data_IF_005555608604
#
_entry.id   IF_005555608604
#
_cell.length_a   1.000
_cell.length_b   1.000
_cell.length_c   1.000
_cell.angle_alpha   90.00
_cell.angle_beta   90.00
_cell.angle_gamma   90.00
#
_symmetry.space_group_name_H-M   'P 1'
#
loop_
_entity.id
_entity.type
_entity.pdbx_description
1 polymer ?
#
# COMPACT_ATOMS: atom_id res chain seq x y z
N UNK A 1 -3.88 -19.75 -3.66
CA UNK A 1 -3.94 -18.94 -2.63
C UNK A 1 -5.45 -19.08 -1.61
N UNK A 2 -5.47 -19.45 -0.67
CA UNK A 2 -6.80 -20.06 0.25
C UNK A 2 -7.75 -18.39 0.32
N UNK A 3 -8.79 -18.68 0.27
CA UNK A 3 -10.00 -17.63 0.35
C UNK A 3 -9.91 -16.91 1.79
N UNK A 4 -9.80 -15.29 1.55
CA UNK A 4 -9.11 -15.12 2.67
C UNK A 4 -10.08 -13.90 3.84
N UNK A 5 -11.09 -15.19 4.14
CA UNK A 5 -12.32 -15.07 4.79
C UNK A 5 -11.99 -14.57 6.14
N UNK A 6 -10.91 -14.98 6.77
CA UNK A 6 -10.98 -14.67 8.25
C UNK A 6 -9.59 -13.74 8.16
N UNK A 7 -9.47 -13.15 7.15
CA UNK A 7 -8.46 -11.61 6.63
C UNK A 7 -9.50 -10.52 7.21
N UNK A 8 -8.88 -9.47 7.61
CA UNK A 8 -9.40 -8.41 7.86
C UNK A 8 -9.81 -7.78 6.72
N UNK A 9 -10.58 -7.23 6.65
CA UNK A 9 -11.29 -6.31 5.15
C UNK A 9 -10.35 -4.90 5.07
N UNK A 10 -9.47 -5.08 3.78
CA UNK A 10 -9.11 -3.65 3.29
C UNK A 10 -10.16 -2.53 3.19
N UNK A 11 -10.05 -1.54 3.55
CA UNK A 11 -10.85 -0.08 2.79
C UNK A 11 -11.32 -0.58 1.27
N UNK A 12 -10.36 -0.66 0.73
CA UNK A 12 -10.93 -0.88 -0.99
C UNK A 12 -11.68 -2.22 -1.19
N UNK A 13 -11.52 -3.16 -0.18
CA UNK A 13 -12.47 -3.96 -0.61
C UNK A 13 -14.12 -3.39 -0.03
N UNK A 14 -14.64 -2.48 0.90
CA UNK A 14 -15.64 -1.76 1.06
C UNK A 14 -15.86 -0.92 -0.28
N UNK A 15 -15.09 -0.61 -0.51
CA UNK A 15 -15.92 0.15 -1.61
C UNK A 15 -15.68 -0.03 -2.88
N UNK A 16 -15.21 -1.09 -3.11
CA UNK A 16 -16.32 -2.37 -4.03
C UNK A 16 -17.36 -2.42 -4.18
N UNK A 17 -17.62 -3.36 -2.52
CA UNK A 17 -19.02 -3.90 -2.16
C UNK A 17 -20.12 -2.91 -2.14
N UNK A 18 -19.49 -1.30 -1.52
CA UNK A 18 -20.67 -0.53 -1.58
C UNK A 18 -21.14 0.02 -2.62
N UNK A 19 -20.10 -0.12 -3.74
CA UNK A 19 -19.95 0.45 -4.88
C UNK A 19 -21.49 -0.69 -5.35
N UNK A 20 -21.14 -1.73 -5.44
CA UNK A 20 -22.50 -2.60 -5.73
C UNK A 20 -23.65 -2.67 -5.08
N UNK A 21 -23.75 -2.30 -3.52
CA UNK A 21 -24.76 -1.98 -3.09
C UNK A 21 -25.24 -0.65 -3.79
N UNK A 22 -25.25 0.05 -4.30
CA UNK A 22 -25.62 1.65 -4.21
C UNK A 22 -26.28 1.05 -5.60
N UNK A 23 -25.28 0.72 -6.68
CA UNK A 23 -26.04 0.17 -7.90
C UNK A 23 -27.00 -0.46 -8.44
N UNK A 24 -27.34 -1.91 -7.18
CA UNK A 24 -28.21 -2.87 -6.89
C UNK A 24 -29.53 -2.17 -6.62
N UNK A 25 -28.80 -1.25 -5.24
CA UNK A 25 -30.39 -0.75 -4.87
C UNK A 25 -30.83 -1.72 -3.58
N UNK A 26 -30.25 -2.92 -3.51
CA UNK A 26 -31.31 -4.63 -3.07
C UNK A 26 -30.10 -5.10 -2.38
N UNK A 27 -30.10 -6.37 -1.55
CA UNK A 27 -28.97 -7.21 -1.35
C UNK A 27 -28.93 -8.59 -2.41
N UNK A 28 -28.03 -9.01 -2.34
CA UNK A 28 -27.79 -9.93 -3.91
C UNK A 28 -27.01 -11.12 -3.02
N UNK A 29 -27.19 -11.87 -3.84
CA UNK A 29 -27.15 -13.66 -3.16
C UNK A 29 -25.75 -14.33 -3.73
N UNK A 30 -25.15 -15.37 -3.47
CA UNK A 30 -24.08 -16.04 -3.38
C UNK A 30 -23.58 -16.40 -4.67
N UNK A 31 -24.85 -16.85 -5.68
CA UNK A 31 -24.75 -16.79 -7.12
C UNK A 31 -25.21 -16.07 -7.84
N UNK A 32 -25.01 -14.76 -7.49
CA UNK A 32 -25.01 -13.64 -8.78
C UNK A 32 -24.15 -13.20 -9.14
N UNK A 33 -24.00 -13.36 -10.48
CA UNK A 33 -22.17 -13.37 -11.44
C UNK A 33 -21.30 -12.28 -11.23
N UNK A 34 -21.94 -10.87 -10.76
CA UNK A 34 -20.56 -9.57 -10.00
C UNK A 34 -20.38 -10.31 -8.55
N UNK A 35 -21.22 -11.02 -7.95
CA UNK A 35 -20.32 -10.89 -6.89
C UNK A 35 -19.69 -12.28 -6.73
N UNK A 36 -19.94 -13.28 -7.70
CA UNK A 36 -18.75 -13.82 -8.03
C UNK A 36 -17.41 -13.54 -8.54
N UNK A 37 -17.48 -12.70 -9.01
CA UNK A 37 -16.10 -12.14 -9.84
C UNK A 37 -15.74 -10.84 -8.95
N UNK A 38 -17.07 -10.58 -8.15
CA UNK A 38 -16.23 -9.31 -7.08
C UNK A 38 -15.36 -10.34 -6.03
N UNK A 39 -16.13 -11.70 -5.34
CA UNK A 39 -15.70 -12.50 -4.79
C UNK A 39 -13.94 -13.20 -5.29
N UNK A 40 -13.70 -13.49 -6.33
CA UNK A 40 -12.76 -13.33 -7.42
C UNK A 40 -11.65 -12.46 -6.92
N UNK A 41 -12.23 -11.37 -7.94
CA UNK A 41 -10.94 -10.16 -6.93
C UNK A 41 -10.46 -9.68 -6.02
N UNK A 42 -11.47 -10.00 -4.83
CA UNK A 42 -10.80 -9.95 -3.26
C UNK A 42 -10.35 -11.23 -3.18
N UNK A 43 -10.39 -12.37 -3.73
CA UNK A 43 -9.39 -13.85 -3.09
C UNK A 43 -10.59 -13.71 -1.55
N UNK A 44 -11.74 -13.78 -1.76
CA UNK A 44 -12.83 -13.92 -1.04
C UNK A 44 -13.96 -14.76 -0.79
N UNK A 45 -14.98 -15.51 -0.56
CA UNK A 45 -16.16 -16.33 -0.73
C UNK A 45 -17.32 -15.21 -1.15
N UNK A 46 -17.82 -15.63 -2.26
CA UNK A 46 -19.08 -15.27 -2.88
C UNK A 46 -20.25 -14.73 -1.34
N UNK A 47 -19.88 -15.93 -0.31
CA UNK A 47 -20.88 -15.75 1.17
C UNK A 47 -20.21 -14.46 2.32
N UNK A 48 -19.31 -14.25 1.62
CA UNK A 48 -18.44 -12.86 2.40
C UNK A 48 -18.74 -11.80 1.81
N UNK A 49 -18.78 -11.17 0.12
CA UNK A 49 -19.02 -10.63 -0.08
C UNK A 49 -20.49 -10.32 0.05
N UNK A 50 -21.55 -11.33 -0.20
CA UNK A 50 -23.13 -11.35 -0.26
C UNK A 50 -23.34 -10.65 0.83
N UNK A 51 -22.59 -11.12 2.01
CA UNK A 51 -22.67 -10.84 3.72
C UNK A 51 -22.46 -8.99 3.50
N UNK A 52 -21.23 -8.59 3.36
CA UNK A 52 -20.73 -7.25 3.11
C UNK A 52 -21.93 -6.48 2.68
N UNK A 53 -22.75 -6.75 1.84
CA UNK A 53 -23.37 -6.15 0.75
C UNK A 53 -24.55 -5.74 1.68
N UNK A 54 -25.50 -7.00 2.81
CA UNK A 54 -26.08 -6.75 3.64
C UNK A 54 -25.16 -6.33 4.93
N UNK A 55 -24.17 -5.87 5.00
CA UNK A 55 -23.43 -4.59 6.23
C UNK A 55 -24.24 -3.59 5.60
N UNK A 56 -23.53 -3.12 4.22
CA UNK A 56 -24.23 -2.31 3.87
C UNK A 56 -25.67 -1.44 3.64
N UNK A 57 -26.74 -2.87 3.57
CA UNK A 57 -28.03 -2.07 3.64
C UNK A 57 -28.71 -2.06 4.66
N UNK A 58 -28.16 -2.87 6.00
CA UNK A 58 -28.33 -2.48 7.22
C UNK A 58 -27.60 -0.85 7.98
N UNK A 59 -26.41 -0.21 7.12
CA UNK A 59 -26.23 0.81 7.07
C UNK A 59 -27.13 2.22 6.86
N UNK A 60 -27.94 1.81 5.57
CA UNK A 60 -28.52 2.52 5.30
C UNK A 60 -30.10 2.43 5.70
N UNK A 61 -29.97 1.36 6.34
CA UNK A 61 -32.23 1.13 6.69
C UNK A 61 -31.40 0.21 8.36
N UNK A 62 -31.18 1.05 8.98
CA UNK A 62 -31.57 0.84 10.22
C UNK A 62 -32.55 0.10 10.47
N UNK A 63 -32.44 -1.03 11.32
CA UNK A 63 -33.36 -2.01 11.59
C UNK A 63 -33.52 -3.35 10.61
N UNK A 64 -33.25 -2.77 9.10
CA UNK A 64 -33.79 -3.77 8.29
C UNK A 64 -32.42 -4.19 7.42
N UNK A 65 -32.09 -5.53 7.36
CA UNK A 65 -30.86 -5.85 7.11
C UNK A 65 -29.44 -6.24 8.24
N UNK A 66 -28.50 -6.40 7.88
CA UNK A 66 -27.23 -7.06 8.66
C UNK A 66 -26.96 -6.22 9.67
N UNK A 67 -25.82 -6.47 11.06
CA UNK A 67 -24.98 -5.21 11.50
C UNK A 67 -24.50 -4.07 10.58
N UNK A 68 -25.13 -2.75 10.93
CA UNK A 68 -23.85 -1.97 10.28
C UNK A 68 -22.95 -1.98 10.41
N UNK A 69 -21.94 -1.46 9.39
CA UNK A 69 -20.93 -1.06 9.19
C UNK A 69 -20.35 0.16 10.70
N UNK A 70 -19.07 0.09 11.24
CA UNK A 70 -18.44 0.92 12.07
C UNK A 70 -17.26 1.20 12.15
N UNK A 71 -16.98 2.59 12.44
CA UNK A 71 -15.42 2.81 12.66
C UNK A 71 -15.16 3.32 11.28
N UNK A 72 -14.20 3.34 10.86
CA UNK A 72 -13.15 4.28 9.93
C UNK A 72 -14.54 3.31 8.16
N UNK A 73 -13.92 2.40 8.16
CA UNK A 73 -14.93 2.28 6.97
C UNK A 73 -16.25 3.10 6.49
N UNK A 74 -17.41 2.68 7.64
CA UNK A 74 -18.94 3.64 7.86
C UNK A 74 -17.94 5.45 7.65
N UNK A 75 -17.36 5.84 8.59
CA UNK A 75 -17.09 7.32 7.99
C UNK A 75 -16.58 7.59 6.49
N UNK A 76 -16.00 6.83 5.86
CA UNK A 76 -15.29 7.39 4.80
C UNK A 76 -16.41 6.45 3.39
N UNK A 77 -17.35 5.77 4.08
CA UNK A 77 -19.02 5.55 3.23
C UNK A 77 -19.60 6.62 3.04
N UNK A 78 -19.79 7.01 4.25
CA UNK A 78 -20.97 8.44 4.15
C UNK A 78 -19.92 9.58 3.21
N UNK A 79 -19.14 9.54 3.32
CA UNK A 79 -18.69 10.80 2.25
C UNK A 79 -18.38 10.12 1.36
N UNK A 80 -18.29 8.94 0.72
CA UNK A 80 -18.14 8.77 -0.55
C UNK A 80 -19.68 8.70 -1.29
N UNK A 81 -20.72 7.99 -0.48
CA UNK A 81 -21.70 7.70 -1.17
C UNK A 81 -23.07 8.44 -1.85
N UNK A 82 -22.32 10.31 -1.06
CA UNK A 82 -23.17 10.97 -1.52
C UNK A 82 -22.23 11.84 -3.17
N UNK A 83 -21.10 11.33 -3.06
CA UNK A 83 -20.48 11.90 -4.21
C UNK A 83 -20.00 10.85 -5.21
N UNK A 84 -21.10 10.66 -6.61
CA UNK A 84 -20.66 9.37 -7.26
C UNK A 84 -19.28 9.43 -8.02
N UNK A 85 -18.80 10.87 -8.55
CA UNK A 85 -17.48 10.87 -9.09
C UNK A 85 -16.35 10.41 -8.11
N UNK A 86 -16.43 10.95 -6.77
CA UNK A 86 -15.76 10.09 -6.01
C UNK A 86 -15.54 8.64 -5.82
N UNK A 87 -16.44 7.79 -5.49
CA UNK A 87 -16.94 6.93 -5.72
C UNK A 87 -16.47 5.55 -6.38
N UNK A 88 -16.56 6.56 -8.12
CA UNK A 88 -15.79 6.06 -9.30
C UNK A 88 -14.50 5.83 -8.86
N UNK A 89 -13.86 6.94 -8.66
CA UNK A 89 -12.36 7.13 -8.66
C UNK A 89 -11.83 6.20 -7.71
N UNK A 90 -12.73 5.92 -6.18
CA UNK A 90 -12.24 5.10 -5.20
C UNK A 90 -12.41 3.59 -5.42
N UNK A 91 -13.71 3.14 -6.07
CA UNK A 91 -13.37 1.91 -6.89
C UNK A 91 -12.31 1.59 -8.20
N UNK A 92 -12.11 2.43 -8.78
CA UNK A 92 -11.31 2.30 -9.69
C UNK A 92 -9.80 1.68 -9.59
N UNK A 93 -9.26 2.80 -8.73
CA UNK A 93 -7.91 2.85 -7.48
C UNK A 93 -8.14 1.39 -6.88
N UNK A 94 -9.06 0.98 -5.81
CA UNK A 94 -9.55 -0.27 -4.97
C UNK A 94 -9.56 -1.40 -6.03
N UNK A 95 -10.04 -1.57 -7.34
CA UNK A 95 -9.62 -2.49 -8.37
C UNK A 95 -8.51 -2.90 -8.75
N UNK A 96 -7.52 -1.59 -9.11
CA UNK A 96 -6.19 -1.63 -9.78
C UNK A 96 -5.46 -2.25 -8.69
N UNK A 97 -4.97 -1.70 -7.42
CA UNK A 97 -4.62 -2.16 -6.72
C UNK A 97 -4.71 -3.88 -5.65
N UNK A 98 -5.83 -4.10 -5.35
CA UNK A 98 -6.25 -5.28 -5.34
C UNK A 98 -6.03 -6.63 -6.44
N UNK A 99 -6.25 -6.07 -7.58
CA UNK A 99 -5.94 -7.10 -8.87
C UNK A 99 -4.05 -7.20 -8.63
N UNK A 100 -3.29 -6.31 -8.42
CA UNK A 100 -1.95 -6.08 -8.29
C UNK A 100 -1.56 -7.31 -6.97
N UNK A 101 -2.35 -7.26 -5.79
CA UNK A 101 -2.15 -7.09 -4.41
C UNK A 101 -2.74 -9.08 -5.24
N UNK A 102 -3.74 -9.51 -5.37
CA UNK A 102 -3.90 -10.55 -5.37
C UNK A 102 -3.42 -11.80 -6.64
N UNK A 103 -3.26 -10.92 -7.57
CA UNK A 103 -2.42 -11.67 -8.71
C UNK A 103 -0.61 -11.68 -8.40
N UNK A 104 -0.59 -11.11 -8.00
CA UNK A 104 1.18 -10.92 -8.08
C UNK A 104 1.85 -9.61 -9.07
N UNK A 105 1.01 -9.65 -9.80
CA UNK A 105 1.27 -9.02 -11.29
C UNK A 105 -0.01 -8.09 -11.67
N UNK A 106 0.21 -6.80 -12.34
CA UNK A 106 -0.54 -5.95 -13.42
C UNK A 106 0.05 -5.47 -14.39
N UNK A 107 -0.43 -4.39 -15.57
CA UNK A 107 -0.03 -4.05 -16.41
C UNK A 107 -0.61 -2.27 -16.34
N UNK A 108 0.20 -1.14 -15.91
CA UNK A 108 0.23 -0.14 -15.77
C UNK A 108 -0.35 0.37 -16.74
N UNK A 109 -1.50 1.69 -16.93
CA UNK A 109 -2.04 2.48 -17.69
C UNK A 109 -1.07 2.98 -18.74
N UNK A 110 -0.02 3.12 -18.50
CA UNK A 110 1.67 3.54 -19.51
C UNK A 110 2.00 2.42 -20.03
N UNK A 111 1.54 1.35 -20.00
CA UNK A 111 2.26 0.05 -20.85
C UNK A 111 3.20 -0.54 -19.83
N UNK A 112 3.47 0.11 -18.58
CA UNK A 112 4.62 -0.62 -18.05
C UNK A 112 4.38 -2.08 -16.84
N UNK A 113 5.02 -3.22 -16.67
CA UNK A 113 4.29 -4.29 -16.18
C UNK A 113 4.83 -4.04 -14.44
N UNK A 114 4.38 -4.21 -13.67
CA UNK A 114 4.42 -3.99 -12.37
C UNK A 114 4.16 -5.89 -11.32
N UNK A 115 5.57 -6.10 -10.24
CA UNK A 115 5.41 -6.80 -9.96
C UNK A 115 4.94 -6.79 -7.93
N UNK A 116 4.40 -7.31 -7.34
CA UNK A 116 4.70 -7.76 -6.35
C UNK A 116 6.08 -8.68 -5.67
N UNK A 117 6.91 -8.31 -5.11
CA UNK A 117 8.10 -9.27 -4.81
C UNK A 117 8.53 -8.88 -3.36
N UNK A 118 9.30 -10.16 -3.31
CA UNK A 118 10.14 -9.92 -1.64
C UNK A 118 11.14 -8.69 -1.29
N UNK A 119 10.88 -7.77 -0.39
CA UNK A 119 11.78 -6.91 -0.09
C UNK A 119 13.31 -7.63 -0.10
N UNK A 120 14.03 -6.94 -0.73
CA UNK A 120 15.50 -7.42 -0.71
C UNK A 120 16.32 -7.24 0.29
N UNK A 121 16.83 -8.56 0.96
CA UNK A 121 17.32 -8.63 2.26
C UNK A 121 18.63 -8.61 2.24
N UNK A 122 19.81 -7.88 2.87
CA UNK A 122 21.34 -7.68 3.61
C UNK A 122 21.78 -8.93 2.67
N UNK A 123 22.95 -8.67 1.87
CA UNK A 123 24.35 -9.76 1.56
C UNK A 123 24.81 -10.04 2.87
N UNK A 124 24.90 -11.45 2.36
CA UNK A 124 25.71 -12.41 3.78
C UNK A 124 27.33 -12.73 3.50
N UNK A 125 27.99 -12.47 2.35
CA UNK A 125 28.93 -12.71 1.87
C UNK A 125 30.18 -11.81 1.55
N UNK A 126 31.14 -11.61 2.44
CA UNK A 126 32.26 -10.73 2.19
C UNK A 126 32.35 -10.67 0.78
N UNK A 127 32.86 -9.62 0.12
CA UNK A 127 33.16 -9.99 -1.18
C UNK A 127 33.77 -8.64 -0.94
N UNK A 128 35.08 -8.93 -1.69
CA UNK A 128 36.71 -7.94 -2.21
C UNK A 128 36.72 -7.58 -3.52
N UNK A 129 36.46 -6.60 -3.68
CA UNK A 129 36.89 -5.60 -4.81
C UNK A 129 37.00 -4.20 -4.60
N UNK A 130 37.99 -3.30 -4.85
CA UNK A 130 38.29 -1.77 -3.89
C UNK A 130 37.61 -0.64 -4.79
N UNK A 131 37.36 -0.72 -5.82
CA UNK A 131 36.53 0.67 -6.46
C UNK A 131 35.28 1.21 -6.34
N UNK A 132 34.15 0.18 -6.16
CA UNK A 132 33.08 0.31 -5.72
C UNK A 132 32.39 0.35 -4.36
N UNK A 133 33.48 -0.05 -3.36
CA UNK A 133 32.93 -0.27 -1.65
C UNK A 133 32.09 0.95 -1.21
N UNK A 134 32.07 2.35 -1.20
CA UNK A 134 31.35 3.77 -1.01
C UNK A 134 29.71 3.31 -0.93
N UNK A 135 29.68 3.07 -2.90
CA UNK A 135 28.42 2.44 -3.06
C UNK A 135 27.95 1.55 -2.94
N UNK A 136 28.72 0.36 -2.63
CA UNK A 136 28.18 -0.61 -1.94
C UNK A 136 27.92 -0.63 -0.41
N UNK A 137 28.44 -0.07 0.29
CA UNK A 137 28.85 -0.05 1.57
C UNK A 137 27.18 1.13 1.85
N UNK A 138 26.84 1.83 1.39
CA UNK A 138 25.60 2.53 1.44
C UNK A 138 24.46 1.83 0.95
N UNK A 139 24.20 0.51 -0.41
CA UNK A 139 23.84 -0.58 -0.12
C UNK A 139 23.52 -1.45 0.70
N UNK A 140 24.48 -1.82 1.05
CA UNK A 140 24.68 -2.29 2.29
C UNK A 140 23.84 -2.07 3.62
N UNK A 141 23.91 -0.51 4.06
CA UNK A 141 23.68 -0.08 4.78
C UNK A 141 22.14 0.43 4.95
N UNK A 142 21.85 0.55 3.48
CA UNK A 142 20.10 0.45 3.11
C UNK A 142 19.66 -1.09 3.46
N UNK A 143 20.03 -1.78 3.02
CA UNK A 143 20.00 -3.35 3.50
C UNK A 143 19.68 -3.66 4.67
N UNK A 144 20.79 -3.20 5.41
CA UNK A 144 20.26 -3.64 6.91
C UNK A 144 19.56 -2.52 7.70
N UNK A 145 19.59 -1.31 7.44
CA UNK A 145 18.19 -0.70 8.03
C UNK A 145 16.91 -1.02 7.29
N UNK A 146 16.24 -1.09 6.10
CA UNK A 146 15.46 -1.70 5.66
C UNK A 146 15.16 -3.03 6.54
N UNK A 147 15.75 -4.04 6.49
CA UNK A 147 15.87 -5.30 7.23
C UNK A 147 15.44 -5.24 8.69
N UNK A 148 16.25 -3.92 9.79
CA UNK A 148 15.41 -3.66 11.04
C UNK A 148 14.17 -2.92 11.04
N UNK A 149 13.59 -2.30 10.03
CA UNK A 149 12.31 -1.63 9.96
C UNK A 149 10.97 -2.70 9.38
N UNK A 150 11.81 -3.88 8.72
CA UNK A 150 11.04 -5.01 8.05
C UNK A 150 10.37 -5.74 9.49
N UNK A 151 11.53 -6.57 10.76
CA UNK A 151 11.63 -6.90 11.35
C UNK A 151 10.35 -6.18 12.60
N UNK A 152 10.82 -4.84 12.72
CA UNK A 152 10.21 -4.27 13.76
C UNK A 152 8.64 -4.08 13.63
N UNK A 153 8.71 -3.75 12.12
CA UNK A 153 7.46 -3.59 11.59
C UNK A 153 6.43 -4.34 11.08
N UNK A 154 6.57 -5.72 10.30
CA UNK A 154 6.17 -6.61 10.25
C UNK A 154 6.45 -8.04 10.47
N UNK A 155 7.09 -8.80 11.63
CA UNK A 155 7.86 -9.47 12.12
C UNK A 155 7.38 -11.07 11.60
N UNK A 156 5.73 -10.85 11.09
CA UNK A 156 5.21 -12.11 10.65
C UNK A 156 6.12 -12.25 8.76
N UNK A 157 6.13 -10.92 8.40
CA UNK A 157 6.76 -10.80 6.68
C UNK A 157 5.39 -11.12 5.93
N UNK A 158 4.39 -10.82 6.52
CA UNK A 158 3.00 -11.20 6.01
C UNK A 158 2.22 -9.43 4.86
N UNK A 159 3.04 -8.41 5.52
CA UNK A 159 2.72 -6.94 5.13
C UNK A 159 3.70 -6.06 4.38
N UNK A 160 4.96 -5.99 4.60
CA UNK A 160 5.68 -5.31 3.48
C UNK A 160 6.37 -6.29 2.26
N UNK A 161 6.56 -5.55 1.41
CA UNK A 161 6.66 -6.50 -0.18
C UNK A 161 7.52 -5.30 -0.60
N UNK A 162 8.46 -5.90 -1.66
CA UNK A 162 9.09 -4.72 -2.91
C UNK A 162 8.15 -4.82 -3.87
N UNK A 163 8.52 -3.67 -4.72
CA UNK A 163 7.37 -3.97 -6.13
C UNK A 163 9.03 -3.56 -7.50
N UNK A 164 8.60 -4.24 -8.16
CA UNK A 164 9.31 -4.17 -9.43
C UNK A 164 8.82 -3.55 -10.79
N UNK A 165 9.06 -2.81 -10.97
CA UNK A 165 8.45 -1.99 -12.62
C UNK A 165 9.32 -2.28 -13.44
N UNK A 166 8.71 -2.90 -14.26
CA UNK A 166 9.52 -3.17 -16.09
C UNK A 166 9.08 -1.91 -16.57
N UNK A 167 9.72 -0.58 -16.77
CA UNK A 167 9.63 0.18 -17.70
C UNK A 167 10.06 -0.37 -18.73
N UNK A 168 10.30 0.74 -20.19
CA UNK A 168 10.69 0.53 -21.07
C UNK A 168 12.16 -0.05 -21.46
N UNK A 169 12.77 0.93 -20.61
CA UNK A 169 14.13 1.01 -20.55
C UNK A 169 14.98 0.73 -19.62
N UNK A 170 14.48 0.16 -18.57
CA UNK A 170 14.85 -0.23 -17.39
C UNK A 170 13.96 -0.99 -16.48
N UNK A 171 14.27 -1.27 -15.34
CA UNK A 171 13.59 -2.01 -14.23
C UNK A 171 14.00 -1.43 -12.97
N UNK A 172 13.03 -0.98 -12.74
CA UNK A 172 12.77 -0.07 -11.15
C UNK A 172 11.99 -0.98 -9.88
N UNK A 173 12.89 -0.78 -9.01
CA UNK A 173 12.41 -1.47 -8.02
C UNK A 173 12.14 -0.56 -6.73
N UNK A 174 11.29 -0.65 -6.44
CA UNK A 174 10.77 -0.19 -4.93
C UNK A 174 11.11 -1.19 -3.73
N UNK A 175 11.66 -0.41 -2.66
CA UNK A 175 12.05 -1.19 -1.73
C UNK A 175 11.41 -1.65 -0.64
N UNK A 176 10.37 -0.99 -0.22
CA UNK A 176 9.31 -1.11 0.47
C UNK A 176 7.94 -0.96 0.06
N UNK A 177 7.09 -1.50 0.14
CA UNK A 177 5.37 -1.14 0.12
C UNK A 177 4.80 -2.24 1.45
N UNK A 178 4.39 -0.88 2.04
CA UNK A 178 3.44 -1.57 2.91
C UNK A 178 1.86 -1.03 2.41
N UNK A 179 1.62 -3.14 2.15
CA UNK A 179 0.13 -3.18 1.86
C UNK A 179 -1.23 -2.88 2.17
N UNK A 180 -1.13 -2.42 3.71
CA UNK A 180 -2.19 -2.26 4.67
C UNK A 180 -2.47 -0.73 4.37
N UNK A 181 -1.79 0.08 4.59
CA UNK A 181 -1.90 1.51 4.58
C UNK A 181 -1.03 2.03 3.36
N UNK A 182 -1.04 1.15 2.21
CA UNK A 182 -0.60 1.64 1.07
C UNK A 182 0.34 2.96 0.32
N UNK A 183 1.40 2.41 1.47
CA UNK A 183 2.49 3.65 1.28
C UNK A 183 3.90 2.87 0.59
N UNK A 184 4.54 3.35 -0.11
CA UNK A 184 5.63 3.44 -0.91
C UNK A 184 6.83 3.76 -0.06
N UNK A 185 7.55 3.27 0.39
CA UNK A 185 9.07 3.22 1.29
C UNK A 185 10.40 3.12 0.35
N UNK A 186 11.03 4.78 0.07
CA UNK A 186 12.49 4.22 -0.27
C UNK A 186 13.05 4.46 0.84
N UNK A 187 14.53 3.62 0.61
CA UNK A 187 15.29 3.36 1.69
C UNK A 187 16.39 3.98 1.51
N UNK A 188 16.74 5.11 2.77
CA UNK A 188 18.71 5.99 2.56
C UNK A 188 18.95 5.55 4.00
N UNK A 189 21.03 5.31 3.51
CA UNK A 189 21.35 4.96 4.41
C UNK A 189 22.06 5.95 4.91
N UNK A 190 21.89 7.42 4.88
CA UNK A 190 22.18 8.71 5.62
C UNK A 190 20.80 9.71 5.18
N UNK A 191 20.99 10.81 6.06
CA UNK A 191 20.01 12.13 5.92
C UNK A 191 20.80 12.82 4.60
N UNK A 192 21.46 12.84 4.36
CA UNK A 192 22.20 13.95 2.90
C UNK A 192 21.20 14.70 2.29
N UNK A 193 21.35 15.62 1.54
CA UNK A 193 20.36 16.56 0.63
C UNK A 193 20.20 15.60 -0.34
N UNK A 194 21.68 15.73 -0.94
CA UNK A 194 21.86 15.14 -2.29
C UNK A 194 20.73 13.46 -2.93
N UNK A 195 20.90 12.55 -1.42
CA UNK A 195 20.58 11.55 -1.56
C UNK A 195 19.14 11.40 -1.27
N UNK A 196 18.67 12.08 -0.90
CA UNK A 196 16.99 12.47 -0.02
C UNK A 196 16.75 13.20 -1.56
N UNK A 197 17.11 14.05 -2.21
CA UNK A 197 16.36 14.69 -3.19
C UNK A 197 16.31 13.62 -4.33
N UNK A 198 17.70 12.66 -4.70
CA UNK A 198 17.35 11.46 -5.45
C UNK A 198 16.12 10.37 -4.83
N UNK A 199 15.79 9.95 -3.60
CA UNK A 199 14.69 9.70 -2.75
C UNK A 199 13.62 10.03 -3.33
N UNK A 200 13.55 11.24 -3.46
CA UNK A 200 12.16 12.04 -3.94
C UNK A 200 11.74 11.79 -5.50
N UNK A 201 12.84 12.04 -6.01
CA UNK A 201 12.91 11.91 -7.42
C UNK A 201 12.36 10.21 -7.78
N UNK A 202 12.64 8.93 -7.24
CA UNK A 202 12.37 7.60 -7.08
C UNK A 202 11.59 7.51 -6.83
N UNK A 203 10.30 7.65 -5.51
CA UNK A 203 9.45 7.78 -5.62
C UNK A 203 8.15 8.59 -6.07
N UNK A 204 8.58 9.49 -6.56
CA UNK A 204 7.82 10.05 -7.64
C UNK A 204 7.65 9.64 -9.64
N UNK A 205 8.68 9.06 -9.87
CA UNK A 205 9.37 7.89 -10.81
C UNK A 205 8.64 6.69 -10.95
N UNK A 206 8.29 6.34 -9.56
CA UNK A 206 7.65 4.66 -9.21
C UNK A 206 6.11 5.13 -9.57
N UNK A 207 6.03 6.59 -8.76
CA UNK A 207 4.36 6.06 -8.76
C UNK A 207 3.50 6.27 -9.70
N UNK A 208 4.23 6.92 -10.66
CA UNK A 208 3.54 7.36 -12.12
C UNK A 208 3.22 6.30 -12.70
N UNK A 209 3.83 5.11 -12.65
CA UNK A 209 3.66 3.08 -12.75
C UNK A 209 2.52 2.73 -11.84
N UNK A 210 1.77 3.36 -10.79
CA UNK A 210 0.74 2.75 -10.67
C UNK A 210 -0.62 3.11 -11.15
N UNK A 211 -1.74 2.63 -11.00
CA UNK A 211 -2.93 3.17 -11.25
C UNK A 211 -3.61 3.25 -10.17
N UNK A 212 -3.00 3.29 -8.73
CA UNK A 212 -3.81 3.89 -7.22
C UNK A 212 -3.07 4.80 -6.98
N UNK A 213 -3.39 5.78 -5.83
CA UNK A 213 -2.35 6.46 -5.20
C UNK A 213 -1.79 5.64 -4.26
N UNK A 214 -1.09 6.25 -3.53
CA UNK A 214 -0.07 5.73 -2.73
C UNK A 214 0.47 7.36 -1.91
N UNK A 215 0.60 6.48 -0.84
CA UNK A 215 1.03 7.87 0.21
C UNK A 215 3.02 7.35 0.11
N UNK A 216 3.72 8.44 0.08
CA UNK A 216 5.08 8.33 -0.11
C UNK A 216 6.19 9.04 1.41
N UNK A 217 6.92 7.66 1.68
CA UNK A 217 7.98 7.97 2.79
C UNK A 217 9.00 7.66 2.56
N UNK A 218 10.32 8.04 2.87
CA UNK A 218 11.57 7.60 3.19
C UNK A 218 11.88 7.05 4.15
N UNK A 219 12.32 5.94 4.13
CA UNK A 219 13.34 5.16 5.44
C UNK A 219 14.47 5.55 5.57
N UNK A 220 15.07 6.33 7.21
CA UNK A 220 16.25 6.85 7.33
C UNK A 220 17.13 6.55 8.54
N UNK A 221 18.18 6.40 8.58
CA UNK A 221 18.89 6.07 9.99
C UNK A 221 18.20 7.00 11.30
N UNK A 222 18.00 8.50 10.78
CA UNK A 222 18.20 9.05 12.21
C UNK A 222 16.87 10.22 11.26
N UNK A 223 16.70 11.25 12.44
CA UNK A 223 15.47 12.12 11.87
C UNK A 223 16.80 13.11 11.17
N UNK A 224 16.19 14.03 9.85
CA UNK A 224 16.14 15.24 9.02
C UNK A 224 16.68 16.33 9.79
N UNK A 225 17.21 16.96 9.58
CA UNK A 225 17.39 18.49 10.01
C UNK A 225 16.25 19.00 9.61
N UNK A 226 15.92 19.99 10.42
CA UNK A 226 14.29 20.90 10.10
C UNK A 226 14.14 21.31 8.63
N UNK A 227 15.35 22.00 7.71
CA UNK A 227 15.69 22.33 6.67
C UNK A 227 15.08 21.20 5.87
N UNK A 228 15.66 19.60 5.81
CA UNK A 228 15.43 18.75 5.15
C UNK A 228 13.96 18.20 5.28
N UNK A 229 13.56 18.04 6.55
CA UNK A 229 12.21 17.65 7.02
C UNK A 229 11.42 19.15 5.94
N UNK A 230 11.28 20.34 6.20
CA UNK A 230 10.60 21.34 4.99
C UNK A 230 10.77 20.84 3.46
N UNK A 231 11.86 20.47 3.42
CA UNK A 231 11.81 20.04 1.71
C UNK A 231 10.79 18.75 1.35
N UNK A 232 10.87 17.63 2.48
CA UNK A 232 10.49 16.48 2.11
C UNK A 232 8.50 17.08 2.80
N UNK A 233 7.89 17.99 3.54
CA UNK A 233 6.85 18.47 3.71
C UNK A 233 6.43 18.71 2.42
N UNK A 234 7.11 20.07 1.54
CA UNK A 234 6.76 20.89 0.23
C UNK A 234 6.96 19.59 -0.39
N UNK A 235 7.52 18.31 -0.81
CA UNK A 235 7.26 17.31 -1.37
C UNK A 235 6.49 16.49 -1.04
N UNK A 236 5.58 16.72 -0.02
CA UNK A 236 4.55 15.89 0.35
C UNK A 236 4.71 13.91 0.74
N UNK A 237 5.95 14.21 0.94
CA UNK A 237 6.85 12.80 1.36
C UNK A 237 6.56 12.99 2.80
N UNK A 238 6.82 12.00 3.43
CA UNK A 238 7.07 11.71 4.55
C UNK A 238 8.57 10.96 5.02
N UNK A 239 8.75 11.18 6.15
CA UNK A 239 9.57 10.77 6.94
C UNK A 239 9.85 9.59 7.80
N UNK A 240 10.05 8.64 7.95
CA UNK A 240 10.44 7.41 9.00
C UNK A 240 11.54 7.52 9.16
N UNK A 241 11.91 7.53 10.51
CA UNK A 241 13.24 7.43 10.79
C UNK A 241 13.48 6.35 12.27
N UNK A 242 14.59 5.77 12.43
CA UNK A 242 14.87 4.95 13.70
C UNK A 242 14.94 5.78 15.08
N UNK A 243 14.38 5.60 15.88
CA UNK A 243 14.41 6.07 17.19
C UNK A 243 14.45 4.78 18.54
N UNK A 244 15.87 4.84 18.99
CA UNK A 244 16.44 3.41 19.81
C UNK A 244 15.82 2.47 19.08
N UNK A 245 15.60 1.57 19.61
CA UNK A 245 14.76 0.20 19.17
C UNK A 245 13.69 0.06 18.33
N UNK A 246 12.89 1.47 18.38
CA UNK A 246 12.08 1.24 17.33
C UNK A 246 11.86 2.50 16.02
N UNK A 247 10.88 2.71 15.66
CA UNK A 247 10.55 3.48 14.20
C UNK A 247 9.50 5.13 14.83
N UNK A 248 9.73 5.98 14.21
CA UNK A 248 9.02 7.43 14.26
C UNK A 248 8.82 7.60 12.96
N UNK A 249 7.64 8.38 12.76
CA UNK A 249 7.51 9.53 11.57
C UNK A 249 7.11 10.61 11.61
N UNK A 250 7.72 11.03 10.65
CA UNK A 250 7.03 13.14 10.37
C UNK A 250 5.57 13.39 10.68
N UNK A 251 4.35 12.54 11.06
CA UNK A 251 3.00 12.14 10.63
C UNK A 251 2.56 12.18 11.60
N UNK A 252 3.05 12.09 13.15
CA UNK A 252 2.10 12.12 14.19
C UNK A 252 2.10 10.46 13.87
N UNK A 253 2.64 9.47 13.96
CA UNK A 253 2.06 8.04 13.82
C UNK A 253 1.20 7.43 12.24
N UNK A 254 0.69 8.40 11.27
CA UNK A 254 -0.15 8.29 10.35
C UNK A 254 0.51 7.22 9.70
N UNK A 255 1.95 7.49 9.65
CA UNK A 255 2.75 6.33 8.56
C UNK A 255 3.01 4.98 9.01
N UNK A 256 2.89 4.88 10.20
CA UNK A 256 3.14 3.59 11.31
C UNK A 256 1.83 3.18 11.77
N UNK A 257 0.86 3.58 11.52
CA UNK A 257 -0.77 3.25 11.66
C UNK A 257 -0.82 1.66 11.21
N UNK A 258 -1.14 1.07 12.19
CA UNK A 258 -1.65 -0.13 11.46
C UNK A 258 -2.89 -0.48 10.57
#
# INVERSE_FOLDING_TARGET
MGVRDGLPWLLDEYWIVGDLWLRRGRTVGTGDPEVVAIASLLGRSPSSVSRRVGNFAGTDQPGKGLKPLTGEPLRIWESLRGNPAALARAVAQARSRLTLLNSGFSVSRVGAGVRIIAPELPNTEPVAVTTQETVREAKQAEAELREQFRVWRDPKGQRLRGIAIKAPESTLRVDLYDQSINLLIEVKATTDRDLLRFAVGQLYDYRRYLDFEVDLAILLPSRPNEDLMGLLEVARIGAIWRDGTSFTDSQDGHLLRS
#
